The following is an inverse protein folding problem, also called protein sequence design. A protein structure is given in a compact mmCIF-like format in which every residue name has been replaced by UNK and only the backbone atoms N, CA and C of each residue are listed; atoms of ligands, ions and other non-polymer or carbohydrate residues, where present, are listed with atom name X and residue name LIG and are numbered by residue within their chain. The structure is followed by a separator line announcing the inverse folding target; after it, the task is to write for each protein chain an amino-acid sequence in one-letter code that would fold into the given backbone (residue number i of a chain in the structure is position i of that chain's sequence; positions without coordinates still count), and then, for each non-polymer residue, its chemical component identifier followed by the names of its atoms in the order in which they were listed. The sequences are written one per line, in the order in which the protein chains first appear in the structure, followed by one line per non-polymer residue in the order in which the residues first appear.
data_IF_340353241320
#
_entry.id   IF_340353241320
#
_cell.length_a   1.000
_cell.length_b   1.000
_cell.length_c   1.000
_cell.angle_alpha   90.00
_cell.angle_beta   90.00
_cell.angle_gamma   90.00
#
_symmetry.space_group_name_H-M   'P 1'
#
loop_
_entity.id
_entity.type
_entity.pdbx_description
1 polymer ?
#
# COMPACT_ATOMS: atom_id res chain seq x y z
N UNK A 1 31.91 69.21 -13.16
CA UNK A 1 31.14 68.47 -12.24
C UNK A 1 30.58 67.24 -13.50
N UNK A 2 31.04 65.94 -13.55
CA UNK A 2 30.77 65.01 -14.36
C UNK A 2 29.50 64.09 -13.68
N UNK A 3 28.30 64.13 -14.15
CA UNK A 3 27.02 62.91 -14.04
C UNK A 3 27.11 61.60 -14.27
N UNK A 4 27.44 60.95 -14.26
CA UNK A 4 27.19 59.25 -14.32
C UNK A 4 25.79 58.91 -14.14
N UNK A 5 24.97 58.57 -14.95
CA UNK A 5 24.02 57.74 -15.14
C UNK A 5 24.13 56.44 -15.26
N UNK A 6 23.50 55.29 -14.23
CA UNK A 6 23.64 54.32 -13.95
C UNK A 6 22.15 53.67 -14.45
N UNK A 7 22.77 52.53 -15.37
CA UNK A 7 21.45 52.53 -15.90
C UNK A 7 21.30 50.94 -14.76
N UNK A 8 20.35 50.51 -14.33
CA UNK A 8 20.09 48.73 -13.98
C UNK A 8 19.28 48.41 -14.55
N UNK A 9 20.05 47.18 -15.46
CA UNK A 9 19.21 45.89 -16.28
C UNK A 9 18.72 45.00 -15.04
N UNK A 10 17.44 45.50 -15.25
CA UNK A 10 16.63 44.09 -14.63
C UNK A 10 16.66 42.98 -15.35
N UNK A 11 16.97 41.54 -15.25
CA UNK A 11 17.18 40.64 -15.56
C UNK A 11 15.90 39.71 -15.12
N UNK A 12 14.66 39.64 -15.84
CA UNK A 12 13.89 38.87 -15.62
C UNK A 12 13.94 37.53 -16.17
N UNK A 13 14.35 36.71 -14.95
CA UNK A 13 14.40 35.18 -14.99
C UNK A 13 12.64 34.72 -15.39
N UNK A 14 12.73 34.00 -16.40
CA UNK A 14 11.56 33.08 -17.00
C UNK A 14 11.63 32.17 -16.25
N UNK A 15 10.79 31.82 -14.92
CA UNK A 15 10.78 30.41 -14.99
C UNK A 15 9.94 29.27 -15.47
N UNK A 16 10.46 28.82 -16.70
CA UNK A 16 9.55 27.75 -17.52
C UNK A 16 8.63 27.04 -16.10
N UNK A 17 7.24 26.80 -16.27
CA UNK A 17 6.77 26.46 -16.06
C UNK A 17 6.94 24.81 -15.88
N UNK A 18 7.50 24.02 -15.04
CA UNK A 18 7.46 22.30 -15.51
C UNK A 18 6.46 21.65 -15.47
N UNK A 19 6.07 21.25 -16.56
CA UNK A 19 4.89 20.90 -17.16
C UNK A 19 5.12 19.37 -17.08
N UNK A 20 4.67 19.28 -16.19
CA UNK A 20 3.98 17.31 -15.63
C UNK A 20 3.90 16.80 -16.77
N UNK A 21 4.96 15.44 -17.17
CA UNK A 21 4.58 15.14 -18.19
C UNK A 21 3.06 14.39 -18.07
N UNK A 22 2.33 14.57 -19.10
CA UNK A 22 0.94 14.10 -19.16
C UNK A 22 0.48 12.44 -19.44
N UNK A 23 0.54 12.10 -18.38
CA UNK A 23 0.36 10.33 -18.73
C UNK A 23 -0.06 10.04 -19.87
N UNK A 24 -0.21 9.68 -20.91
CA UNK A 24 -0.88 8.79 -21.58
C UNK A 24 -1.14 7.29 -21.20
N UNK A 25 -1.86 6.43 -20.87
CA UNK A 25 -1.79 5.24 -20.56
C UNK A 25 -1.93 4.26 -21.64
N UNK A 26 -1.47 3.61 -22.41
CA UNK A 26 -1.49 2.31 -23.82
C UNK A 26 -2.87 1.99 -23.68
N UNK A 27 -3.43 2.14 -24.74
CA UNK A 27 -5.03 1.40 -25.28
C UNK A 27 -5.40 0.28 -26.21
N UNK A 28 -6.24 -0.19 -25.59
CA UNK A 28 -7.01 -1.32 -26.86
C UNK A 28 -6.88 -0.98 -27.87
N UNK A 29 -7.36 -1.81 -28.90
CA UNK A 29 -7.68 -1.91 -30.04
C UNK A 29 -8.88 -0.71 -30.27
N UNK A 30 -9.95 -0.95 -29.04
CA UNK A 30 -11.30 -0.21 -29.24
C UNK A 30 -10.92 1.38 -28.51
N UNK A 31 -9.14 1.81 -28.09
CA UNK A 31 -9.14 2.89 -27.51
C UNK A 31 -9.46 3.08 -25.92
N UNK A 32 -10.21 1.54 -25.06
CA UNK A 32 -9.92 1.97 -23.90
C UNK A 32 -8.61 2.10 -23.09
N UNK A 33 -8.00 2.85 -22.15
CA UNK A 33 -7.13 2.47 -21.02
C UNK A 33 -6.77 0.93 -21.23
N UNK A 34 -5.69 0.34 -21.63
CA UNK A 34 -5.12 -1.11 -21.31
C UNK A 34 -4.67 -0.68 -20.01
N UNK A 35 -5.19 -2.05 -19.26
CA UNK A 35 -4.79 -2.25 -17.95
C UNK A 35 -4.34 -3.89 -18.04
N UNK A 36 -4.69 -4.65 -18.86
CA UNK A 36 -4.11 -6.05 -19.09
C UNK A 36 -2.51 -6.06 -18.54
N UNK A 37 -1.97 -6.97 -17.88
CA UNK A 37 -1.31 -7.57 -17.17
C UNK A 37 -0.84 -8.16 -15.81
N UNK A 38 -0.03 -8.32 -15.34
CA UNK A 38 0.04 -8.48 -14.00
C UNK A 38 0.51 -7.51 -13.42
N UNK A 39 -0.33 -6.77 -12.20
CA UNK A 39 -0.07 -5.95 -10.99
C UNK A 39 0.40 -5.92 -10.12
N UNK A 40 1.12 -5.25 -9.55
CA UNK A 40 0.97 -5.75 -7.54
C UNK A 40 0.94 -4.19 -7.24
N UNK A 41 0.44 -4.24 -5.91
CA UNK A 41 0.04 -3.20 -4.88
C UNK A 41 1.07 -2.82 -3.67
N UNK A 42 2.49 -4.42 -3.67
CA UNK A 42 3.24 -4.20 -3.04
C UNK A 42 3.50 -3.01 -2.02
N UNK A 43 3.48 -2.55 -0.81
CA UNK A 43 4.37 -1.48 0.04
C UNK A 43 3.60 -1.40 1.01
N UNK A 44 5.21 -0.77 2.25
CA UNK A 44 4.91 -0.73 3.60
C UNK A 44 3.63 0.67 3.89
N UNK A 45 3.01 1.03 2.82
CA UNK A 45 1.74 2.13 3.26
C UNK A 45 0.63 1.53 3.44
N UNK A 46 0.28 2.08 4.36
CA UNK A 46 -1.14 1.53 5.35
C UNK A 46 -2.44 2.09 4.60
N UNK A 47 -3.55 1.83 4.87
CA UNK A 47 -4.44 1.97 4.55
C UNK A 47 -4.98 3.78 5.77
N UNK A 48 -4.84 3.84 6.87
CA UNK A 48 -4.91 4.88 7.69
C UNK A 48 -3.60 5.44 7.72
N UNK A 49 -3.74 6.79 8.24
CA UNK A 49 -2.40 7.78 8.38
C UNK A 49 -2.44 7.40 9.96
N UNK A 50 -0.65 7.29 10.21
CA UNK A 50 -0.15 7.74 11.36
C UNK A 50 -0.50 9.35 12.02
N UNK A 51 -0.88 9.21 13.37
CA UNK A 51 -0.75 10.59 13.38
C UNK A 51 0.20 11.31 13.29
N UNK A 52 -0.28 12.90 12.71
CA UNK A 52 0.46 14.05 12.48
C UNK A 52 1.56 13.76 11.08
N UNK A 53 1.42 12.90 10.84
CA UNK A 53 2.44 12.63 9.53
C UNK A 53 1.62 13.80 8.33
N UNK A 54 2.69 13.62 7.49
CA UNK A 54 1.76 14.73 6.26
C UNK A 54 1.13 13.11 4.87
N UNK A 55 0.22 14.11 4.57
CA UNK A 55 0.02 12.59 3.27
C UNK A 55 0.91 11.97 2.36
N UNK A 56 2.22 12.93 1.61
CA UNK A 56 2.91 12.50 0.92
C UNK A 56 4.02 13.13 1.71
N UNK A 57 5.26 12.09 1.88
CA UNK A 57 6.78 12.94 1.96
C UNK A 57 7.53 12.29 1.44
N UNK A 58 8.96 12.92 1.51
CA UNK A 58 10.47 13.28 0.19
C UNK A 58 11.03 11.90 0.43
N UNK A 59 11.75 11.52 -0.28
CA UNK A 59 12.15 10.09 -0.25
C UNK A 59 13.32 10.02 1.01
N UNK A 60 13.72 10.62 1.18
CA UNK A 60 15.08 11.09 2.47
C UNK A 60 13.92 10.79 4.03
N UNK A 61 12.55 11.38 3.89
CA UNK A 61 11.55 11.30 5.23
C UNK A 61 11.30 9.87 5.31
N UNK A 62 11.03 9.20 3.82
CA UNK A 62 10.36 8.20 3.81
C UNK A 62 11.47 6.83 4.15
N UNK A 63 12.50 7.42 4.09
CA UNK A 63 13.82 6.14 4.51
C UNK A 63 14.14 6.29 6.12
N UNK A 64 13.96 7.71 6.35
CA UNK A 64 13.99 8.05 8.20
C UNK A 64 12.65 6.83 8.74
N UNK A 65 10.96 7.25 8.25
CA UNK A 65 10.32 6.76 8.41
C UNK A 65 10.55 4.81 8.65
N UNK A 66 11.06 4.49 7.51
CA UNK A 66 10.80 2.99 7.16
C UNK A 66 12.28 2.11 7.90
N UNK A 67 13.17 2.93 8.22
CA UNK A 67 14.23 2.70 9.12
C UNK A 67 14.26 1.51 9.78
N UNK A 68 13.19 1.82 11.00
CA UNK A 68 13.11 0.94 12.31
C UNK A 68 11.55 0.08 11.87
N UNK A 69 11.16 -0.21 10.51
CA UNK A 69 10.61 -0.80 9.80
C UNK A 69 9.98 -2.41 10.42
N UNK A 70 9.33 -3.10 10.98
CA UNK A 70 9.84 -4.71 11.20
C UNK A 70 10.31 -5.22 10.11
N UNK A 71 9.47 -5.46 8.91
CA UNK A 71 9.74 -6.24 7.70
C UNK A 71 11.14 -5.82 7.00
N UNK A 72 11.58 -4.35 7.29
CA UNK A 72 12.87 -3.84 6.87
C UNK A 72 13.60 -4.68 7.67
N UNK A 73 13.82 -4.74 9.11
CA UNK A 73 14.82 -4.95 9.94
C UNK A 73 14.67 -6.64 9.60
N UNK A 74 13.24 -7.27 9.47
CA UNK A 74 13.56 -8.85 9.48
C UNK A 74 14.42 -9.47 7.47
N UNK A 75 13.74 -8.82 6.97
CA UNK A 75 14.41 -8.38 5.31
C UNK A 75 16.55 -8.51 5.35
N UNK A 76 16.84 -7.63 6.23
CA UNK A 76 18.40 -7.35 6.80
C UNK A 76 18.37 -8.01 7.93
N UNK A 77 17.68 -9.10 8.47
CA UNK A 77 18.11 -9.70 9.26
C UNK A 77 18.53 -11.41 8.82
N UNK A 78 18.20 -12.00 7.88
CA UNK A 78 18.08 -12.60 7.00
C UNK A 78 18.78 -12.30 5.43
N UNK A 79 19.55 -11.37 5.12
CA UNK A 79 20.21 -11.27 3.91
C UNK A 79 21.31 -12.10 4.27
N UNK A 80 21.72 -12.75 2.88
CA UNK A 80 22.36 -13.63 2.89
C UNK A 80 22.20 -15.36 3.21
N UNK A 81 22.99 -16.28 3.58
CA UNK A 81 23.25 -17.31 4.23
C UNK A 81 22.77 -17.46 5.46
N UNK A 82 22.36 -18.21 6.03
CA UNK A 82 22.22 -18.52 7.38
C UNK A 82 23.43 -18.92 8.04
N UNK A 83 23.91 -18.20 8.91
CA UNK A 83 25.10 -18.38 9.45
C UNK A 83 24.23 -19.43 10.91
N UNK A 84 25.15 -20.37 10.99
CA UNK A 84 24.89 -21.78 11.70
C UNK A 84 25.38 -21.70 13.16
N UNK A 85 26.32 -20.58 13.26
CA UNK A 85 27.48 -20.43 14.31
C UNK A 85 26.90 -19.17 15.28
N UNK A 86 26.08 -18.47 15.07
CA UNK A 86 25.35 -17.81 15.64
C UNK A 86 24.41 -18.29 17.41
N UNK A 87 24.37 -19.54 17.05
CA UNK A 87 22.96 -19.96 17.61
C UNK A 87 21.48 -19.89 17.10
N UNK A 88 21.35 -19.71 15.65
CA UNK A 88 20.26 -19.67 15.40
C UNK A 88 19.25 -20.71 15.40
N UNK A 89 19.86 -21.78 15.75
CA UNK A 89 19.00 -23.02 15.98
C UNK A 89 18.90 -23.06 17.70
N UNK A 90 19.71 -22.43 18.31
CA UNK A 90 19.85 -22.24 19.62
C UNK A 90 18.37 -21.94 20.76
N UNK A 91 17.46 -21.32 20.23
CA UNK A 91 16.45 -20.67 20.59
C UNK A 91 15.63 -21.54 20.65
N UNK A 92 15.10 -22.82 20.03
CA UNK A 92 13.80 -23.86 19.95
C UNK A 92 12.64 -22.69 19.81
N UNK A 93 13.29 -21.82 19.14
CA UNK A 93 11.75 -21.12 18.40
C UNK A 93 10.76 -21.26 17.80
N UNK A 94 9.92 -22.15 18.34
CA UNK A 94 9.07 -22.67 16.88
C UNK A 94 8.34 -21.71 16.29
N UNK A 95 8.04 -20.36 16.90
CA UNK A 95 7.52 -19.29 16.52
C UNK A 95 8.42 -18.31 15.50
N UNK A 96 9.49 -18.77 15.21
CA UNK A 96 9.70 -17.94 14.19
C UNK A 96 9.06 -18.29 12.71
N UNK A 97 8.07 -17.36 12.43
CA UNK A 97 7.29 -17.55 11.26
C UNK A 97 7.92 -18.18 9.87
N UNK A 98 7.01 -17.39 9.16
CA UNK A 98 7.82 -17.59 7.54
C UNK A 98 8.90 -16.42 7.10
N UNK A 99 10.14 -16.79 6.81
CA UNK A 99 11.24 -16.20 6.33
C UNK A 99 10.84 -14.97 5.49
N UNK A 100 11.43 -14.02 4.94
CA UNK A 100 11.39 -13.01 4.14
C UNK A 100 11.27 -13.66 2.28
N UNK A 101 11.33 -14.76 2.16
CA UNK A 101 11.17 -15.09 0.84
C UNK A 101 9.86 -15.74 0.54
N UNK A 102 9.15 -16.06 1.75
CA UNK A 102 7.29 -16.58 1.46
C UNK A 102 6.52 -15.47 1.87
N UNK A 103 7.01 -13.63 1.99
CA UNK A 103 5.79 -12.56 2.30
C UNK A 103 6.71 -11.73 1.62
N UNK A 104 5.74 -10.61 1.55
CA UNK A 104 5.96 -10.16 -0.11
C UNK A 104 5.43 -8.33 0.50
N UNK A 105 5.69 -8.13 2.06
CA UNK A 105 4.89 -6.64 2.55
C UNK A 105 5.57 -5.25 1.54
N UNK A 106 6.54 -5.59 0.75
CA UNK A 106 7.26 -4.26 0.20
C UNK A 106 8.78 -3.58 0.95
N UNK A 107 9.07 -2.80 0.20
CA UNK A 107 10.50 -2.20 0.82
C UNK A 107 9.98 -0.58 1.16
N UNK A 108 9.12 0.30 0.24
CA UNK A 108 8.52 1.17 0.34
C UNK A 108 7.47 1.58 0.54
N UNK A 109 6.88 3.31 0.60
CA UNK A 109 6.16 3.64 0.42
C UNK A 109 5.45 3.69 -0.77
N UNK A 110 4.35 3.63 -1.32
CA UNK A 110 3.58 3.78 -2.34
C UNK A 110 3.77 5.10 -3.21
N UNK A 111 4.32 4.72 -4.30
CA UNK A 111 4.48 6.04 -5.49
C UNK A 111 2.93 5.76 -5.91
N UNK A 112 2.28 7.43 -5.81
CA UNK A 112 1.19 8.23 -6.16
C UNK A 112 1.74 9.10 -7.08
N UNK A 113 1.51 9.44 -8.71
CA UNK A 113 1.95 10.53 -9.05
C UNK A 113 2.93 11.05 -8.92
N UNK A 114 3.95 10.18 -8.99
CA UNK A 114 5.42 10.81 -8.56
C UNK A 114 5.78 10.95 -6.95
N UNK A 115 4.47 10.77 -6.04
CA UNK A 115 4.96 11.32 -4.10
C UNK A 115 4.73 10.16 -3.78
N UNK A 116 5.79 9.92 -2.88
CA UNK A 116 5.52 8.99 -1.68
C UNK A 116 4.53 8.59 -0.73
N UNK A 117 3.40 7.93 -1.03
CA UNK A 117 1.65 8.07 0.34
C UNK A 117 1.90 7.28 1.70
N UNK A 118 2.34 8.59 2.66
CA UNK A 118 2.34 7.52 3.94
C UNK A 118 0.82 7.16 4.40
N UNK A 119 -0.25 7.10 3.98
CA UNK A 119 -1.39 6.10 3.58
C UNK A 119 -2.45 5.81 2.47
N UNK A 120 -3.09 5.28 2.67
CA UNK A 120 -3.95 5.25 1.00
C UNK A 120 -5.45 6.02 1.63
N UNK A 121 -5.62 6.86 2.22
CA UNK A 121 -6.59 7.70 3.01
C UNK A 121 -6.12 8.59 2.41
N UNK A 122 -6.57 9.25 1.36
CA UNK A 122 -6.51 10.86 1.29
C UNK A 122 -7.61 11.67 2.02
N UNK A 123 -9.00 11.60 1.81
CA UNK A 123 -10.03 11.80 2.87
C UNK A 123 -10.58 10.88 3.72
N UNK A 124 -10.91 11.46 4.79
CA UNK A 124 -10.90 12.90 5.54
C UNK A 124 -9.37 13.49 5.52
N UNK A 125 -8.42 14.44 5.98
CA UNK A 125 -7.70 15.09 5.72
C UNK A 125 -6.70 14.60 6.58
N UNK A 126 -7.48 13.93 7.71
CA UNK A 126 -6.78 13.08 8.87
C UNK A 126 -5.97 12.08 8.57
N UNK A 127 -6.52 11.45 7.27
CA UNK A 127 -6.05 10.10 6.88
C UNK A 127 -6.86 9.02 7.61
N UNK A 128 -7.69 9.32 8.36
CA UNK A 128 -8.24 7.85 9.88
C UNK A 128 -10.01 7.58 8.52
N UNK A 129 -10.18 6.94 8.60
CA UNK A 129 -11.13 5.59 8.78
C UNK A 129 -12.66 6.74 8.98
N UNK A 130 -13.86 6.96 8.17
CA UNK A 130 -14.84 7.66 8.69
C UNK A 130 -15.60 7.10 9.24
N UNK A 131 -15.97 6.54 10.39
CA UNK A 131 -16.60 5.39 10.75
C UNK A 131 -17.65 5.90 11.42
N UNK A 132 -18.92 6.39 11.08
CA UNK A 132 -20.24 6.83 11.69
C UNK A 132 -20.96 6.07 12.65
N UNK A 133 -21.62 7.05 13.71
CA UNK A 133 -21.58 6.08 14.78
C UNK A 133 -22.56 4.75 15.15
N UNK A 134 -23.51 4.86 13.77
CA UNK A 134 -24.11 4.04 13.31
C UNK A 134 -22.73 2.51 12.68
N UNK A 135 -22.30 2.80 12.17
CA UNK A 135 -21.06 2.11 11.46
C UNK A 135 -20.40 1.45 12.73
N UNK A 136 -19.72 2.27 13.70
CA UNK A 136 -19.66 1.57 15.25
C UNK A 136 -20.06 0.93 15.72
N UNK A 137 -21.59 1.17 15.75
CA UNK A 137 -22.50 0.62 16.58
C UNK A 137 -22.69 -1.29 15.35
N UNK A 138 -22.80 -0.94 14.09
CA UNK A 138 -23.10 -2.34 13.52
C UNK A 138 -21.81 -3.06 13.79
N UNK A 139 -20.56 -2.52 14.10
CA UNK A 139 -19.45 -3.56 13.65
C UNK A 139 -19.64 -4.09 15.27
N UNK A 140 -19.78 -3.31 16.11
CA UNK A 140 -20.23 -3.96 17.99
C UNK A 140 -20.75 -5.44 17.63
N UNK A 141 -22.17 -4.99 17.16
CA UNK A 141 -23.26 -5.64 17.31
C UNK A 141 -22.89 -7.04 16.17
N UNK A 142 -22.28 -6.89 15.05
CA UNK A 142 -21.57 -7.71 14.14
C UNK A 142 -20.76 -8.34 15.34
N UNK A 143 -19.88 -8.05 15.82
CA UNK A 143 -18.99 -8.51 16.57
C UNK A 143 -19.54 -9.49 17.55
N UNK A 144 -20.30 -8.94 18.18
CA UNK A 144 -21.59 -9.86 19.26
C UNK A 144 -21.98 -11.25 18.66
N UNK A 145 -22.76 -10.91 17.49
CA UNK A 145 -23.53 -11.87 16.98
C UNK A 145 -22.54 -12.77 16.02
N UNK A 146 -21.63 -12.54 15.83
CA UNK A 146 -20.24 -13.16 16.05
C UNK A 146 -20.22 -14.21 16.70
N UNK A 147 -19.61 -13.72 17.43
CA UNK A 147 -19.03 -14.83 19.33
C UNK A 147 -20.24 -15.54 19.69
N UNK A 148 -21.47 -14.94 19.36
CA UNK A 148 -22.92 -15.84 20.19
C UNK A 148 -23.41 -17.15 19.14
N UNK A 149 -22.44 -16.62 17.74
CA UNK A 149 -23.36 -17.79 16.37
C UNK A 149 -22.59 -18.66 15.71
N UNK A 150 -21.11 -18.42 16.21
CA UNK A 150 -19.82 -18.62 15.38
C UNK A 150 -20.00 -20.37 15.59
N UNK A 151 -20.15 -20.81 14.89
CA UNK A 151 -20.21 -22.91 14.54
C UNK A 151 -22.04 -22.85 14.62
N UNK A 152 -22.94 -22.30 14.61
CA UNK A 152 -24.22 -22.43 14.09
C UNK A 152 -24.39 -23.09 12.84
N UNK A 153 -23.52 -22.87 11.92
CA UNK A 153 -24.13 -23.15 10.52
C UNK A 153 -22.84 -22.58 9.75
N UNK A 154 -22.56 -22.80 8.53
CA UNK A 154 -21.34 -23.02 7.62
C UNK A 154 -21.98 -21.23 7.11
N UNK A 155 -23.42 -20.83 7.27
CA UNK A 155 -23.33 -19.00 6.79
C UNK A 155 -22.98 -18.24 8.26
N UNK A 156 -22.42 -18.64 9.39
CA UNK A 156 -21.83 -18.12 9.96
C UNK A 156 -20.53 -18.22 10.11
N UNK A 157 -19.96 -18.62 9.45
CA UNK A 157 -18.40 -18.72 9.31
C UNK A 157 -18.05 -17.28 8.66
N UNK A 158 -16.78 -16.88 9.25
CA UNK A 158 -16.74 -15.78 8.37
C UNK A 158 -16.48 -16.27 6.88
N UNK A 159 -16.18 -15.04 5.87
CA UNK A 159 -15.79 -15.15 4.08
C UNK A 159 -15.05 -15.86 4.37
N UNK A 160 -13.51 -15.61 5.07
CA UNK A 160 -12.29 -16.72 4.68
C UNK A 160 -12.62 -17.89 5.56
N UNK A 161 -13.11 -18.03 6.13
CA UNK A 161 -13.51 -19.94 6.05
C UNK A 161 -14.50 -20.54 5.51
N UNK A 162 -15.48 -19.71 4.39
CA UNK A 162 -16.45 -20.15 3.39
C UNK A 162 -15.66 -19.78 1.97
N UNK A 163 -14.03 -19.58 1.91
CA UNK A 163 -13.46 -19.94 0.62
C UNK A 163 -14.28 -18.97 0.13
N UNK A 164 -14.55 -17.63 0.58
CA UNK A 164 -15.47 -16.73 -0.64
C UNK A 164 -14.41 -15.15 -1.00
N UNK A 165 -13.76 -14.99 0.10
CA UNK A 165 -12.30 -13.50 0.08
C UNK A 165 -11.44 -14.28 1.00
N UNK A 166 -10.26 -14.39 0.46
CA UNK A 166 -9.23 -14.48 1.18
C UNK A 166 -9.26 -13.30 2.51
N UNK A 167 -8.51 -14.12 3.89
CA UNK A 167 -8.63 -13.20 5.07
C UNK A 167 -7.78 -11.95 5.28
N UNK A 168 -6.89 -11.74 4.37
CA UNK A 168 -5.97 -10.77 4.36
C UNK A 168 -6.64 -9.03 3.89
N UNK A 169 -7.69 -9.12 3.18
CA UNK A 169 -8.12 -8.36 2.46
C UNK A 169 -7.42 -7.60 1.00
N UNK A 170 -6.97 -8.68 0.29
CA UNK A 170 -6.18 -8.35 -1.03
C UNK A 170 -7.42 -8.49 -2.17
N UNK A 171 -8.50 -9.91 -2.02
CA UNK A 171 -9.60 -9.73 -2.51
C UNK A 171 -10.83 -8.96 -1.72
N UNK A 172 -11.52 -8.23 -2.76
CA UNK A 172 -13.29 -7.50 -2.46
C UNK A 172 -12.32 -6.13 -2.35
N UNK A 173 -13.62 -5.39 -2.48
CA UNK A 173 -13.23 -3.94 -1.93
C UNK A 173 -12.32 -3.46 -0.94
N UNK A 174 -11.45 -2.72 -1.42
CA UNK A 174 -10.13 -2.03 -1.37
C UNK A 174 -8.94 -2.78 -1.74
N UNK A 175 -8.86 -3.64 -1.92
CA UNK A 175 -7.73 -4.84 -2.50
C UNK A 175 -5.95 -4.45 -2.31
N UNK A 176 -6.50 -4.66 -0.06
CA UNK A 176 -5.58 -4.08 0.24
C UNK A 176 -4.20 -4.28 0.09
N UNK A 177 -2.99 -3.97 0.47
CA UNK A 177 -1.58 -4.74 0.41
C UNK A 177 -1.82 -5.38 1.71
N UNK A 178 -0.68 -5.81 1.64
CA UNK A 178 -0.19 -7.56 2.93
C UNK A 178 0.91 -7.88 3.06
N UNK A 179 1.06 -9.02 3.78
CA UNK A 179 2.28 -9.39 3.99
C UNK A 179 2.65 -10.74 2.93
N UNK A 180 1.18 -10.98 1.85
CA UNK A 180 1.57 -12.36 1.22
C UNK A 180 0.56 -11.76 -0.52
N UNK A 181 0.89 -11.81 -1.10
CA UNK A 181 -0.10 -12.43 -2.94
C UNK A 181 -0.73 -11.05 -3.18
N UNK A 182 0.52 -10.18 -2.66
CA UNK A 182 0.11 -8.69 -3.74
C UNK A 182 0.34 -8.53 -5.39
N UNK A 183 -0.23 -9.69 -5.51
CA UNK A 183 -0.47 -9.47 -7.37
C UNK A 183 -1.51 -9.43 -7.61
N UNK A 184 -1.81 -9.20 -8.71
CA UNK A 184 -3.59 -9.24 -9.37
C UNK A 184 -3.12 -9.22 -11.27
N UNK A 185 -3.87 -10.12 -11.63
CA UNK A 185 -3.87 -10.34 -12.73
C UNK A 185 -5.13 -9.84 -13.10
N UNK A 186 -4.96 -8.38 -14.53
CA UNK A 186 -6.30 -8.12 -14.89
C UNK A 186 -5.84 -8.65 -16.32
N UNK A 187 -6.94 -9.17 -16.45
CA UNK A 187 -7.86 -9.52 -17.88
C UNK A 187 -8.67 -9.01 -18.15
N UNK A 188 -8.63 -7.92 -19.25
CA UNK A 188 -9.44 -7.35 -20.20
C UNK A 188 -10.04 -7.63 -21.58
N UNK A 189 -11.15 -7.45 -21.75
CA UNK A 189 -11.78 -7.68 -22.92
C UNK A 189 -12.61 -6.54 -23.34
N UNK A 190 -13.24 -6.44 -24.67
CA UNK A 190 -14.20 -5.33 -25.20
C UNK A 190 -15.15 -5.05 -24.13
N UNK A 191 -15.78 -5.70 -23.12
CA UNK A 191 -16.72 -5.80 -22.67
C UNK A 191 -16.58 -5.82 -21.27
N UNK A 192 -15.84 -6.70 -20.68
CA UNK A 192 -15.67 -7.08 -18.98
C UNK A 192 -14.16 -6.86 -19.03
N UNK A 193 -13.58 -6.98 -17.51
CA UNK A 193 -12.60 -6.33 -16.90
C UNK A 193 -12.96 -7.51 -15.85
N UNK A 194 -11.89 -8.41 -15.75
CA UNK A 194 -11.37 -9.30 -14.59
C UNK A 194 -10.30 -9.52 -14.21
N UNK A 195 -10.15 -8.96 -12.91
CA UNK A 195 -9.08 -9.16 -11.40
C UNK A 195 -8.83 -10.50 -10.82
N UNK A 196 -8.25 -11.11 -11.33
CA UNK A 196 -7.98 -12.66 -10.38
C UNK A 196 -6.97 -11.72 -9.56
N UNK A 197 -7.33 -11.89 -7.97
CA UNK A 197 -6.73 -11.78 -7.03
C UNK A 197 -6.41 -13.24 -6.82
N UNK A 198 -5.44 -13.52 -5.93
CA UNK A 198 -4.45 -14.57 -5.65
C UNK A 198 -4.89 -14.69 -4.25
N UNK A 199 -5.22 -15.95 -3.61
CA UNK A 199 -6.09 -16.44 -2.47
C UNK A 199 -7.16 -16.35 -2.33
N UNK A 200 -7.23 -17.73 -2.24
CA UNK A 200 -8.81 -18.63 -2.18
C UNK A 200 -9.56 -18.38 -3.54
#
# INVERSE_FOLDING_TARGET
MKRYVLGYLIAIAIAAPACAQTYSPPRTPEGKPDLQGVWSNQSLTNLTRTPNMALTVKPEEASALLKNNPWILLAQSEEGASNLADGLLDDKNSDRGYNTFWIDPGVSFATVKGELRTSWLVEPADGRLPVSPAGQKARADAGAKKRATIYEGPETLPIAERCLIGFTGAGGPGMLNTIYNNNYQIVQTKDALMILVEMV
#
